data_IF_841071983037
#
_entry.id   IF_841071983037
#
_cell.length_a   1.000
_cell.length_b   1.000
_cell.length_c   1.000
_cell.angle_alpha   90.00
_cell.angle_beta   90.00
_cell.angle_gamma   90.00
#
_symmetry.space_group_name_H-M   'P 1'
#
loop_
_entity.id
_entity.type
_entity.pdbx_description
1 polymer ?
#
# COMPACT_ATOMS: atom_id res chain seq x y z
N UNK A 1 13.17 -1.22 7.36
CA UNK A 1 13.58 0.17 6.85
C UNK A 1 11.78 0.21 6.64
N UNK A 2 11.58 1.68 7.50
CA UNK A 2 9.98 2.23 6.98
C UNK A 2 10.10 3.01 6.03
N UNK A 3 9.31 3.07 5.55
CA UNK A 3 8.37 4.14 3.88
C UNK A 3 7.01 4.96 4.64
N UNK A 4 6.99 6.08 4.60
CA UNK A 4 6.44 6.90 5.32
C UNK A 4 5.82 8.19 4.68
N UNK A 5 4.12 8.09 4.13
CA UNK A 5 3.68 9.09 3.35
C UNK A 5 2.45 9.61 3.99
N UNK A 6 2.03 10.80 3.72
CA UNK A 6 0.68 11.26 4.62
C UNK A 6 0.50 12.48 3.43
N UNK A 7 -0.85 12.39 3.52
CA UNK A 7 -1.67 13.40 2.62
C UNK A 7 -0.61 13.67 1.00
N UNK A 8 0.36 12.83 0.49
CA UNK A 8 0.71 13.34 -1.02
C UNK A 8 0.61 11.89 -2.01
N UNK A 9 -0.51 12.17 -2.60
CA UNK A 9 -0.67 11.47 -3.98
C UNK A 9 0.89 10.89 -4.73
N UNK A 10 1.45 11.78 -5.21
CA UNK A 10 1.96 11.46 -6.23
C UNK A 10 3.71 10.57 -5.46
N UNK A 11 4.03 11.09 -4.24
CA UNK A 11 5.38 10.88 -3.85
C UNK A 11 4.64 8.70 -3.40
N UNK A 12 3.14 8.87 -3.39
CA UNK A 12 3.16 7.15 -3.35
C UNK A 12 2.82 6.30 -3.63
N UNK A 13 1.98 7.26 -4.76
CA UNK A 13 2.14 6.67 -6.23
C UNK A 13 3.70 5.79 -6.67
N UNK A 14 4.88 6.63 -6.56
CA UNK A 14 6.18 6.84 -7.14
C UNK A 14 6.61 5.65 -6.16
N UNK A 15 6.36 5.84 -5.22
CA UNK A 15 7.07 4.58 -4.18
C UNK A 15 6.43 3.53 -4.53
N UNK A 16 5.19 3.04 -4.72
CA UNK A 16 4.43 2.13 -5.42
C UNK A 16 4.91 1.38 -6.56
N UNK A 17 4.85 2.53 -7.67
CA UNK A 17 5.48 2.24 -8.46
C UNK A 17 6.81 1.48 -8.56
N UNK A 18 7.54 1.94 -7.58
CA UNK A 18 9.22 1.57 -7.54
C UNK A 18 9.14 0.78 -6.39
N UNK A 19 8.08 -0.09 -5.87
CA UNK A 19 8.48 -0.30 -4.31
C UNK A 19 9.72 -1.60 -4.87
N UNK A 20 9.60 -2.24 -5.90
CA UNK A 20 10.84 -3.11 -6.03
C UNK A 20 12.54 -2.37 -5.75
N UNK A 21 12.96 -1.46 -5.58
CA UNK A 21 13.82 -0.85 -5.50
C UNK A 21 14.26 -1.08 -3.98
N UNK A 22 13.49 -0.89 -3.09
CA UNK A 22 13.31 -0.90 -1.55
C UNK A 22 13.44 -2.26 -0.91
N UNK A 23 14.49 -3.20 -1.02
CA UNK A 23 14.14 -4.66 -1.01
C UNK A 23 14.10 -4.85 0.68
N UNK A 24 14.53 -4.04 1.43
CA UNK A 24 14.48 -3.89 2.76
C UNK A 24 13.85 -3.30 4.20
N UNK A 25 12.64 -3.37 2.88
CA UNK A 25 11.42 -2.22 3.51
C UNK A 25 10.24 -3.00 4.14
N UNK A 26 10.11 -3.36 5.56
CA UNK A 26 9.44 -4.12 6.13
C UNK A 26 7.69 -3.31 6.37
N UNK A 27 8.41 -2.02 6.55
CA UNK A 27 6.39 -1.29 6.82
C UNK A 27 6.55 -0.16 5.64
N UNK A 28 4.96 -0.22 5.41
CA UNK A 28 4.89 0.92 4.21
C UNK A 28 3.40 1.43 4.86
N UNK A 29 3.92 2.67 5.39
CA UNK A 29 2.58 3.90 5.26
C UNK A 29 2.50 4.76 3.98
N UNK A 30 1.19 4.85 4.00
CA UNK A 30 0.55 5.38 3.03
C UNK A 30 -0.71 5.95 3.40
N UNK A 31 -0.72 6.92 4.29
CA UNK A 31 -2.12 7.50 4.87
C UNK A 31 -2.84 8.89 4.04
N UNK A 32 -4.08 8.65 4.14
CA UNK A 32 -4.76 10.09 3.29
C UNK A 32 -4.10 10.55 2.12
N UNK A 33 -3.31 9.80 1.10
CA UNK A 33 -2.80 9.63 -0.19
C UNK A 33 -3.64 9.67 -0.99
N UNK A 34 -5.22 9.89 -0.99
CA UNK A 34 -5.86 9.24 -2.22
C UNK A 34 -5.70 7.91 -2.93
N UNK A 35 -5.50 7.24 -2.44
CA UNK A 35 -5.45 5.83 -3.14
C UNK A 35 -6.45 5.21 -3.35
N UNK A 36 -6.60 4.33 -4.85
CA UNK A 36 -8.34 4.11 -4.91
C UNK A 36 -7.41 2.46 -5.46
N UNK A 37 -8.46 1.55 -5.35
CA UNK A 37 -8.17 -0.34 -5.52
C UNK A 37 -7.29 0.04 -7.47
N UNK A 38 -8.08 0.89 -8.35
CA UNK A 38 -7.14 0.84 -9.70
C UNK A 38 -5.30 1.44 -9.24
N UNK A 39 -5.13 2.16 -8.37
CA UNK A 39 -3.80 2.52 -7.98
C UNK A 39 -2.83 1.26 -7.10
N UNK A 40 -3.85 0.29 -6.62
CA UNK A 40 -3.37 -1.12 -6.06
C UNK A 40 -2.51 -1.76 -7.35
N UNK A 41 -3.60 -1.62 -7.99
CA UNK A 41 -3.64 -2.71 -8.94
C UNK A 41 -2.59 -2.26 -10.22
N UNK A 42 -2.46 -1.03 -10.53
CA UNK A 42 -1.32 -0.78 -11.07
C UNK A 42 -0.10 -0.87 -10.93
N UNK A 43 0.21 -1.71 -9.79
CA UNK A 43 1.31 -2.25 -8.69
C UNK A 43 2.15 -2.81 -9.67
N UNK A 44 2.95 -3.38 -10.62
CA UNK A 44 3.49 -4.24 -10.89
C UNK A 44 4.38 -4.91 -10.50
N UNK A 45 4.92 -4.73 -9.15
CA UNK A 45 6.05 -5.66 -8.85
C UNK A 45 5.41 -5.88 -7.28
N UNK A 46 6.24 -7.13 -7.18
CA UNK A 46 5.76 -7.40 -5.53
C UNK A 46 7.01 -7.48 -4.62
N UNK A 47 6.69 -7.08 -3.29
CA UNK A 47 7.41 -6.29 -2.43
C UNK A 47 7.14 -7.13 -0.84
N UNK A 48 7.97 -8.62 -1.08
CA UNK A 48 7.78 -9.71 0.02
C UNK A 48 8.39 -9.09 1.29
N UNK A 49 9.21 -8.24 1.62
CA UNK A 49 9.83 -8.12 2.61
C UNK A 49 8.85 -7.03 3.21
N UNK A 50 8.12 -6.29 2.77
CA UNK A 50 7.08 -5.76 3.52
C UNK A 50 6.07 -6.80 4.48
N UNK A 51 5.99 -6.27 5.28
CA UNK A 51 5.51 -7.16 6.92
C UNK A 51 4.03 -6.22 7.24
N UNK A 52 4.35 -5.13 7.37
CA UNK A 52 3.12 -3.93 7.78
C UNK A 52 2.97 -3.08 6.85
N UNK A 53 1.46 -2.87 6.83
CA UNK A 53 1.01 -1.96 5.31
C UNK A 53 -0.45 -0.98 6.11
N UNK A 54 0.12 0.08 6.24
CA UNK A 54 -0.80 1.08 6.79
C UNK A 54 -0.85 1.80 5.11
N UNK A 55 -2.31 1.66 4.98
CA UNK A 55 -3.18 2.40 4.21
C UNK A 55 -4.61 3.08 4.31
N UNK A 56 -4.51 3.45 5.44
CA UNK A 56 -5.56 4.45 5.87
C UNK A 56 -6.30 5.98 5.72
N UNK A 57 -6.94 5.86 5.46
CA UNK A 57 -7.84 7.33 4.92
C UNK A 57 -7.58 7.61 3.66
N UNK A 58 -7.85 6.60 2.79
CA UNK A 58 -7.66 6.44 1.31
C UNK A 58 -9.35 6.39 0.97
N UNK A 59 -9.46 6.16 -0.92
CA UNK A 59 -10.30 5.66 -1.52
C UNK A 59 -10.36 4.21 -1.77
N UNK A 60 -10.45 3.52 -1.20
CA UNK A 60 -10.09 2.00 -1.68
C UNK A 60 -11.58 1.32 -0.68
N UNK A 61 -12.01 0.67 -1.97
CA UNK A 61 -13.04 -0.27 -1.82
C UNK A 61 -13.18 -1.67 -1.45
N UNK A 62 -12.37 -2.49 -2.61
CA UNK A 62 -12.36 -4.02 -2.36
C UNK A 62 -10.15 -4.33 -2.66
N UNK A 63 -9.91 -3.39 -1.99
CA UNK A 63 -8.47 -3.52 -2.58
C UNK A 63 -7.31 -4.98 -1.94
N UNK A 64 -8.08 -6.20 -1.31
CA UNK A 64 -7.86 -7.30 -0.82
C UNK A 64 -6.65 -8.27 -2.00
N UNK A 65 -7.48 -8.47 -2.98
CA UNK A 65 -6.36 -9.28 -3.98
C UNK A 65 -5.41 -8.71 -4.74
N UNK A 66 -5.70 -7.25 -4.72
CA UNK A 66 -4.50 -6.53 -5.11
C UNK A 66 -3.25 -6.30 -3.96
N UNK A 67 -3.55 -6.07 -2.81
CA UNK A 67 -2.43 -6.29 -1.89
C UNK A 67 -2.28 -7.76 -1.40
N UNK A 68 -2.78 -8.82 -1.29
CA UNK A 68 -2.31 -9.72 -1.30
C UNK A 68 -1.18 -10.52 -2.51
N UNK A 69 -1.71 -10.14 -3.06
CA UNK A 69 -0.78 -10.56 -4.45
C UNK A 69 0.69 -9.45 -4.55
N UNK A 70 0.46 -8.38 -4.38
CA UNK A 70 1.47 -6.84 -4.14
C UNK A 70 2.73 -7.71 -2.91
N UNK A 71 1.75 -7.23 -1.51
CA UNK A 71 2.84 -7.75 -0.42
C UNK A 71 2.50 -9.23 0.32
N UNK A 72 2.68 -10.42 -0.51
CA UNK A 72 2.24 -11.72 0.11
C UNK A 72 2.97 -12.03 1.31
N UNK A 73 3.22 -11.24 1.64
CA UNK A 73 3.99 -11.59 3.47
C UNK A 73 3.46 -10.98 4.58
N UNK A 74 2.48 -9.37 4.50
CA UNK A 74 1.80 -9.42 4.93
C UNK A 74 1.36 -9.57 6.22
N UNK A 75 1.68 -9.14 7.58
CA UNK A 75 1.45 -9.77 9.26
C UNK A 75 0.19 -8.97 9.59
N UNK A 76 0.53 -7.55 9.53
CA UNK A 76 -0.70 -6.69 9.38
C UNK A 76 -1.23 -5.45 8.49
N UNK A 77 -2.14 -5.35 8.72
CA UNK A 77 -3.26 -3.98 7.58
C UNK A 77 -3.65 -3.32 7.86
N UNK A 78 -3.38 -1.92 8.39
CA UNK A 78 -4.36 -1.23 8.77
C UNK A 78 -5.18 -0.56 7.45
N UNK A 79 -6.15 -0.66 7.47
CA UNK A 79 -7.08 -0.13 6.17
C UNK A 79 -8.22 0.57 6.90
N UNK A 80 -8.41 1.40 7.58
CA UNK A 80 -9.34 2.09 8.46
C UNK A 80 -9.42 3.23 7.56
N UNK A 81 -10.91 4.04 7.58
CA UNK A 81 -11.08 5.25 6.98
C UNK A 81 -11.14 5.22 5.86
N UNK A 82 -11.31 3.80 5.18
CA UNK A 82 -11.86 3.64 3.66
C UNK A 82 -13.10 3.52 3.34
N UNK A 83 -13.64 2.74 2.02
CA UNK A 83 -14.63 2.65 1.88
C UNK A 83 -14.45 0.89 1.68
N UNK A 84 -13.91 0.38 2.65
CA UNK A 84 -13.84 -1.55 2.32
C UNK A 84 -15.40 -1.78 2.43
N UNK A 85 -15.64 -2.68 1.17
CA UNK A 85 -16.79 -3.78 1.62
C UNK A 85 -16.00 -4.92 1.90
N UNK A 86 -16.37 -5.52 2.95
CA UNK A 86 -15.53 -6.80 3.39
C UNK A 86 -16.89 -8.27 2.98
#
# INVERSE_FOLDING_TARGET
MDIVMRNDRQTALDVLHNIWCYKEVESLHLEGCSLSDGDSAEVTFEAPSVRYVCIRSNCLRSPWKHLAEKFPNIEELDCRDNRCVI
#
